data_IF_286572815341
#
_entry.id   IF_286572815341
#
_cell.length_a   1.000
_cell.length_b   1.000
_cell.length_c   1.000
_cell.angle_alpha   90.00
_cell.angle_beta   90.00
_cell.angle_gamma   90.00
#
_symmetry.space_group_name_H-M   'P 1'
#
loop_
_entity.id
_entity.type
_entity.pdbx_description
1 polymer ?
#
# COMPACT_ATOMS: atom_id res chain seq x y z
N UNK A 1 33.46 -15.18 -3.24
CA UNK A 1 33.04 -16.16 -3.15
C UNK A 1 31.35 -16.64 -3.87
N UNK A 2 31.34 -17.56 -4.30
CA UNK A 2 29.85 -17.67 -4.56
C UNK A 2 29.10 -18.64 -3.30
N UNK A 3 28.11 -17.72 -3.50
CA UNK A 3 27.06 -18.18 -1.71
C UNK A 3 26.36 -19.56 -2.56
N UNK A 4 26.85 -20.63 -2.02
CA UNK A 4 26.16 -21.82 -2.46
C UNK A 4 24.59 -22.05 -2.18
N UNK A 5 23.73 -21.85 -3.42
CA UNK A 5 22.53 -21.54 -2.41
C UNK A 5 21.78 -23.14 -2.65
N UNK A 6 20.61 -23.05 -1.58
CA UNK A 6 19.92 -24.43 -1.12
C UNK A 6 18.78 -23.85 -1.58
N UNK A 7 18.31 -25.06 -2.17
CA UNK A 7 16.24 -24.85 -2.47
C UNK A 7 15.99 -25.35 -1.15
N UNK A 8 14.59 -24.30 0.01
CA UNK A 8 14.33 -24.40 0.89
C UNK A 8 12.77 -24.36 0.39
N UNK A 9 12.28 -25.42 1.48
CA UNK A 9 10.73 -25.47 1.22
C UNK A 9 10.21 -25.52 2.18
N UNK A 10 9.12 -25.25 2.76
CA UNK A 10 8.00 -24.77 3.56
C UNK A 10 6.30 -25.38 3.02
N UNK A 11 5.68 -26.05 3.77
CA UNK A 11 4.98 -26.82 3.25
C UNK A 11 3.80 -27.12 4.76
N UNK A 12 2.74 -26.58 3.93
CA UNK A 12 1.32 -26.76 4.99
C UNK A 12 0.06 -27.43 3.97
N UNK A 13 -0.34 -28.49 4.99
CA UNK A 13 -1.93 -28.74 3.91
C UNK A 13 -1.66 -29.23 3.06
N UNK A 14 -2.37 -28.00 1.86
CA UNK A 14 -2.38 -28.38 0.26
C UNK A 14 -1.06 -27.23 -0.16
N UNK A 15 -0.21 -26.79 0.53
CA UNK A 15 -0.15 -25.19 -0.06
C UNK A 15 1.56 -25.31 0.34
N UNK A 16 2.88 -25.38 -0.41
CA UNK A 16 4.10 -25.73 -0.77
C UNK A 16 4.84 -24.24 -1.25
N UNK A 17 5.68 -23.76 -0.73
CA UNK A 17 6.30 -22.51 -0.97
C UNK A 17 7.83 -22.46 -1.09
N UNK A 18 8.44 -22.49 -2.12
CA UNK A 18 9.98 -22.77 -2.40
C UNK A 18 10.97 -21.14 -2.21
N UNK A 19 11.81 -21.49 -1.92
CA UNK A 19 12.78 -20.46 -2.55
C UNK A 19 14.20 -20.52 -2.13
N UNK A 20 15.37 -19.98 -2.58
CA UNK A 20 16.69 -20.29 -3.04
C UNK A 20 16.94 -19.58 -1.36
N UNK A 21 17.76 -20.32 -0.17
CA UNK A 21 18.29 -19.71 0.75
C UNK A 21 20.01 -20.19 0.57
N UNK A 22 20.84 -19.02 1.22
CA UNK A 22 22.29 -19.30 1.72
C UNK A 22 22.70 -20.45 2.17
N UNK A 23 23.62 -21.39 2.18
CA UNK A 23 23.83 -22.51 3.14
C UNK A 23 24.13 -21.86 4.57
N UNK A 24 24.80 -20.66 4.76
CA UNK A 24 24.64 -20.55 6.52
C UNK A 24 23.32 -20.26 6.90
N UNK A 25 22.31 -20.05 6.22
CA UNK A 25 21.32 -19.65 6.60
C UNK A 25 20.38 -20.84 7.30
N UNK A 26 20.51 -21.78 6.50
CA UNK A 26 19.84 -23.26 6.92
C UNK A 26 19.36 -23.94 7.63
N UNK A 27 20.28 -23.56 8.74
CA UNK A 27 20.08 -24.22 10.55
C UNK A 27 18.88 -23.60 11.03
N UNK A 28 18.98 -22.55 10.64
CA UNK A 28 18.16 -21.07 11.22
C UNK A 28 16.76 -21.27 10.52
N UNK A 29 16.42 -21.31 9.42
CA UNK A 29 15.32 -21.41 8.38
C UNK A 29 14.88 -22.53 8.52
N UNK A 30 15.36 -23.88 9.35
CA UNK A 30 15.25 -25.12 9.88
C UNK A 30 14.39 -24.75 11.28
N UNK A 31 14.86 -24.01 12.12
CA UNK A 31 14.41 -23.27 13.58
C UNK A 31 12.99 -22.88 13.27
N UNK A 32 13.18 -21.90 12.29
CA UNK A 32 11.77 -21.37 12.51
C UNK A 32 10.28 -21.91 11.70
N UNK A 33 11.07 -22.72 10.60
CA UNK A 33 10.20 -23.77 9.88
C UNK A 33 8.95 -24.18 11.54
N UNK A 34 9.96 -25.19 11.96
CA UNK A 34 9.79 -25.69 13.50
C UNK A 34 8.69 -24.96 14.25
N UNK A 35 9.14 -23.86 14.45
CA UNK A 35 8.78 -23.09 15.56
C UNK A 35 6.94 -22.14 14.71
N UNK A 36 7.54 -22.36 13.07
CA UNK A 36 5.64 -21.72 12.50
C UNK A 36 5.21 -22.91 12.64
N UNK A 37 5.30 -24.23 12.20
CA UNK A 37 4.71 -25.70 12.62
C UNK A 37 4.24 -25.51 13.60
N UNK A 38 4.54 -25.35 14.56
CA UNK A 38 4.17 -25.33 16.37
C UNK A 38 3.08 -24.74 16.21
N UNK A 39 2.87 -23.07 16.44
CA UNK A 39 2.33 -21.89 16.17
C UNK A 39 0.56 -22.62 15.31
N UNK A 40 0.53 -23.53 14.43
CA UNK A 40 -0.66 -24.17 14.07
C UNK A 40 -1.32 -25.16 14.21
N UNK A 41 -0.74 -25.58 15.74
CA UNK A 41 -1.12 -26.85 16.10
C UNK A 41 -2.23 -26.82 17.48
N UNK A 42 -2.96 -25.33 17.09
CA UNK A 42 -4.35 -24.79 18.07
C UNK A 42 -5.47 -25.15 16.83
N UNK A 43 -6.39 -25.95 17.20
CA UNK A 43 -7.48 -26.50 17.06
C UNK A 43 -8.23 -25.69 15.94
N UNK A 44 -8.08 -24.65 15.62
CA UNK A 44 -8.84 -23.25 14.90
C UNK A 44 -8.67 -22.69 13.73
N UNK A 45 -7.79 -23.12 13.31
CA UNK A 45 -6.60 -23.04 12.15
C UNK A 45 -6.40 -23.78 11.06
N UNK A 46 -7.80 -24.88 10.53
CA UNK A 46 -7.88 -25.67 9.33
C UNK A 46 -7.93 -24.97 8.32
N UNK A 47 -7.70 -23.25 8.33
CA UNK A 47 -7.73 -22.82 6.86
C UNK A 47 -6.70 -23.12 5.91
N UNK A 48 -7.22 -23.31 4.67
CA UNK A 48 -5.68 -23.50 3.91
C UNK A 48 -5.29 -22.17 3.52
N UNK A 49 -3.76 -22.00 3.75
CA UNK A 49 -3.22 -21.12 3.61
C UNK A 49 -3.13 -20.67 1.92
N UNK A 50 -3.05 -19.77 1.50
CA UNK A 50 -2.21 -19.03 -0.03
C UNK A 50 -0.59 -19.40 0.47
N UNK A 51 -0.20 -19.03 -1.23
CA UNK A 51 1.62 -19.08 -0.90
C UNK A 51 1.68 -18.27 -0.33
N UNK A 52 0.95 -16.79 -0.60
CA UNK A 52 1.64 -15.59 -0.14
C UNK A 52 1.15 -15.49 1.61
N UNK A 53 0.45 -16.15 1.63
CA UNK A 53 -0.08 -16.27 3.06
C UNK A 53 1.29 -16.59 3.87
N UNK A 54 1.41 -18.18 3.25
CA UNK A 54 2.37 -18.69 3.99
C UNK A 54 3.80 -18.38 3.98
N UNK A 55 4.07 -17.55 3.17
CA UNK A 55 5.03 -16.81 2.47
C UNK A 55 5.50 -15.76 4.03
N UNK A 56 4.25 -14.76 3.85
CA UNK A 56 4.13 -13.80 5.13
C UNK A 56 4.32 -14.33 6.40
N UNK A 57 3.63 -15.67 7.19
CA UNK A 57 3.62 -16.01 8.01
C UNK A 57 5.39 -16.46 8.41
N UNK A 58 5.73 -17.15 7.23
CA UNK A 58 7.13 -17.19 7.91
C UNK A 58 8.13 -15.89 7.91
N UNK A 59 7.76 -15.07 7.82
CA UNK A 59 8.57 -13.71 7.37
C UNK A 59 8.09 -13.77 8.93
N UNK A 60 7.09 -13.64 9.39
CA UNK A 60 6.60 -13.26 10.60
C UNK A 60 7.56 -13.51 12.02
N UNK A 61 7.31 -14.89 11.71
CA UNK A 61 7.95 -15.83 12.40
C UNK A 61 9.72 -15.45 12.66
N UNK A 62 10.24 -15.07 11.41
CA UNK A 62 11.77 -14.46 11.31
C UNK A 62 11.72 -13.21 12.17
N UNK A 63 10.86 -12.54 11.91
CA UNK A 63 10.76 -11.10 12.58
C UNK A 63 10.41 -11.57 13.98
N UNK A 64 9.86 -12.18 14.48
CA UNK A 64 9.18 -12.31 15.89
C UNK A 64 10.36 -13.54 17.10
N UNK A 65 10.87 -14.40 16.38
CA UNK A 65 11.46 -15.06 16.76
C UNK A 65 12.85 -14.85 17.16
N UNK A 66 12.78 -14.77 18.28
CA UNK A 66 14.18 -14.45 19.22
C UNK A 66 14.86 -15.33 20.14
N UNK A 67 15.78 -16.58 19.78
CA UNK A 67 16.27 -17.08 21.00
C UNK A 67 16.75 -16.89 21.99
N UNK A 68 16.59 -17.59 23.36
CA UNK A 68 16.72 -17.31 24.85
C UNK A 68 17.51 -17.19 24.94
N UNK A 69 18.88 -17.72 23.85
CA UNK A 69 20.35 -17.78 23.93
C UNK A 69 21.31 -17.36 22.62
N UNK A 70 21.07 -15.96 21.85
CA UNK A 70 21.22 -15.54 20.97
C UNK A 70 22.95 -16.30 20.24
N UNK A 71 23.09 -16.70 19.37
CA UNK A 71 24.38 -16.77 18.59
C UNK A 71 25.15 -15.57 18.53
N UNK A 72 26.12 -15.30 18.51
CA UNK A 72 27.08 -13.42 18.44
C UNK A 72 26.53 -13.21 16.93
N UNK A 73 26.36 -14.13 15.95
CA UNK A 73 25.71 -13.87 14.79
C UNK A 73 24.34 -13.99 14.48
N UNK A 74 23.58 -13.96 15.21
CA UNK A 74 22.29 -14.29 15.14
C UNK A 74 21.53 -13.22 14.50
N UNK A 75 21.85 -11.75 14.84
CA UNK A 75 21.29 -10.60 14.37
C UNK A 75 21.70 -10.66 12.85
N UNK A 76 22.66 -11.17 12.40
CA UNK A 76 23.09 -10.53 11.05
C UNK A 76 22.52 -11.52 10.26
N UNK A 77 22.37 -13.41 10.35
CA UNK A 77 21.66 -14.08 9.51
C UNK A 77 20.35 -14.04 9.95
N UNK A 78 19.59 -13.44 11.16
CA UNK A 78 18.50 -13.11 10.56
C UNK A 78 17.89 -11.92 9.75
N UNK A 79 18.77 -11.06 9.73
CA UNK A 79 18.40 -10.06 8.34
C UNK A 79 18.64 -10.58 7.42
N UNK A 80 19.55 -11.28 7.42
CA UNK A 80 20.03 -11.60 6.12
C UNK A 80 18.67 -12.59 5.31
N UNK A 81 17.85 -13.83 6.01
CA UNK A 81 17.06 -14.60 6.07
C UNK A 81 15.61 -13.66 5.55
N UNK A 82 15.55 -12.96 6.74
CA UNK A 82 14.66 -11.52 6.35
C UNK A 82 14.74 -10.57 5.28
N UNK A 83 15.70 -10.47 4.92
CA UNK A 83 15.83 -10.30 3.45
C UNK A 83 15.48 -10.83 2.11
N UNK A 84 16.42 -12.30 2.30
CA UNK A 84 15.86 -13.48 1.30
C UNK A 84 14.00 -13.46 1.15
N UNK A 85 14.02 -13.96 2.06
CA UNK A 85 12.35 -14.42 2.09
C UNK A 85 11.43 -12.54 2.07
N UNK A 86 11.60 -11.77 1.82
CA UNK A 86 11.20 -10.42 1.75
C UNK A 86 11.28 -10.33 0.04
N UNK A 87 12.87 -10.71 -0.39
CA UNK A 87 13.08 -10.19 -1.57
C UNK A 87 12.30 -11.18 -2.81
N UNK A 88 12.02 -12.87 -2.22
CA UNK A 88 11.83 -14.00 -2.22
C UNK A 88 9.92 -13.59 -2.59
N UNK A 89 9.45 -12.90 -1.51
CA UNK A 89 7.63 -12.64 -1.55
C UNK A 89 8.05 -11.41 -2.61
N UNK A 90 9.03 -10.15 -2.74
CA UNK A 90 8.92 -9.27 -3.93
C UNK A 90 8.78 -9.64 -4.77
N UNK A 91 9.62 -10.34 -5.41
CA UNK A 91 9.96 -11.10 -6.64
C UNK A 91 9.00 -12.08 -7.35
N UNK A 92 8.28 -12.55 -6.48
CA UNK A 92 7.02 -13.70 -7.09
C UNK A 92 5.41 -13.12 -6.67
N UNK A 93 5.65 -12.37 -5.77
CA UNK A 93 3.98 -11.61 -5.46
C UNK A 93 4.21 -10.35 -5.68
N UNK A 94 4.86 -9.44 -5.34
CA UNK A 94 4.78 -7.70 -5.93
C UNK A 94 5.13 -7.49 -6.81
N UNK A 95 6.24 -8.14 -7.90
CA UNK A 95 6.77 -7.80 -8.99
C UNK A 95 6.32 -6.27 -9.37
N UNK A 96 6.96 -5.23 -8.28
CA UNK A 96 7.20 -4.05 -7.83
C UNK A 96 5.82 -3.26 -8.38
N UNK A 97 4.86 -4.27 -7.69
CA UNK A 97 3.45 -3.75 -7.34
C UNK A 97 3.31 -3.74 -5.87
N UNK A 98 2.35 -2.74 -5.68
CA UNK A 98 2.12 -2.40 -3.95
C UNK A 98 1.23 -4.05 -3.64
N UNK A 99 1.35 -4.36 -2.35
CA UNK A 99 0.68 -5.45 -1.71
C UNK A 99 -0.49 -5.42 -2.12
N UNK A 100 -1.01 -4.53 -1.84
CA UNK A 100 -2.84 -4.73 -2.72
C UNK A 100 -2.92 -5.48 -3.76
N UNK A 101 -1.86 -4.91 -4.74
CA UNK A 101 -2.54 -6.25 -6.01
C UNK A 101 -2.04 -7.50 -5.60
N UNK A 102 -0.87 -7.76 -4.92
CA UNK A 102 -0.92 -8.80 -4.45
C UNK A 102 -1.75 -9.98 -3.63
N UNK A 103 -2.74 -9.12 -1.88
CA UNK A 103 -3.61 -9.66 -1.41
C UNK A 103 -5.20 -9.77 -2.45
N UNK A 104 -5.20 -8.93 -3.31
CA UNK A 104 -6.72 -8.86 -4.27
C UNK A 104 -6.97 -10.41 -4.29
N UNK A 105 -6.29 -11.65 -4.18
CA UNK A 105 -6.57 -12.89 -4.35
C UNK A 105 -7.20 -13.22 -3.13
N UNK A 106 -6.96 -12.50 -2.25
CA UNK A 106 -6.91 -13.47 -0.77
C UNK A 106 -8.64 -12.75 -0.47
N UNK A 107 -9.43 -13.47 0.43
CA UNK A 107 -10.68 -13.11 1.03
C UNK A 107 -10.74 -11.95 1.39
N UNK A 108 -11.92 -11.02 1.69
CA UNK A 108 -12.16 -10.27 2.01
C UNK A 108 -11.61 -10.00 3.11
N UNK A 109 -12.32 -10.89 4.45
CA UNK A 109 -12.13 -10.83 5.55
C UNK A 109 -10.43 -11.32 5.53
N UNK A 110 -9.53 -12.10 5.34
CA UNK A 110 -8.14 -12.10 5.80
C UNK A 110 -6.85 -10.43 4.92
N UNK A 111 -7.90 -9.69 4.19
CA UNK A 111 -7.42 -8.53 3.73
C UNK A 111 -7.80 -7.29 4.71
N UNK A 112 -9.14 -7.49 5.77
CA UNK A 112 -8.93 -6.44 6.76
C UNK A 112 -7.83 -6.64 7.85
N UNK A 113 -7.09 -5.95 7.38
CA UNK A 113 -5.58 -5.41 8.29
C UNK A 113 -6.59 -4.69 9.64
N UNK A 114 -7.16 -4.86 10.77
CA UNK A 114 -7.99 -4.34 11.80
C UNK A 114 -7.43 -3.05 11.85
N UNK A 115 -7.63 -1.86 11.86
CA UNK A 115 -6.71 -0.53 12.00
C UNK A 115 -7.29 -0.27 13.86
N UNK A 116 -6.08 -0.58 14.91
CA UNK A 116 -6.19 -0.06 16.06
C UNK A 116 -6.82 1.73 15.90
N UNK A 117 -6.34 2.22 15.33
CA UNK A 117 -7.19 3.55 15.29
C UNK A 117 -8.72 3.73 15.36
N UNK A 118 -9.29 2.89 14.09
CA UNK A 118 -10.49 2.38 13.86
C UNK A 118 -11.60 1.64 14.91
N UNK A 119 -10.48 0.88 15.44
CA UNK A 119 -11.25 -0.08 16.49
C UNK A 119 -11.60 0.78 18.16
N UNK A 120 -10.42 1.59 18.13
CA UNK A 120 -10.43 2.62 19.02
C UNK A 120 -11.64 3.97 19.04
N UNK A 121 -11.38 4.28 18.19
CA UNK A 121 -12.92 5.15 17.01
C UNK A 121 -14.14 4.35 17.77
N UNK A 122 -14.48 3.57 16.99
CA UNK A 122 -15.99 2.53 17.52
C UNK A 122 -15.72 2.17 18.38
N UNK A 123 -15.25 1.89 19.15
CA UNK A 123 -15.01 1.39 21.12
C UNK A 123 -15.24 2.78 22.03
N UNK A 124 -15.43 4.07 20.95
CA UNK A 124 -15.56 5.13 21.76
C UNK A 124 -14.43 6.07 22.35
N UNK A 125 -13.09 4.85 22.52
CA UNK A 125 -12.03 5.97 23.19
C UNK A 125 -11.30 6.68 22.28
N UNK A 126 -11.42 6.99 21.03
CA UNK A 126 -10.93 8.09 20.43
C UNK A 126 -12.00 8.59 19.65
N UNK A 127 -11.34 9.41 18.83
CA UNK A 127 -12.36 10.30 17.92
C UNK A 127 -11.30 11.23 16.74
N UNK A 128 -12.04 10.44 15.55
CA UNK A 128 -11.02 10.92 14.30
C UNK A 128 -11.53 12.34 13.47
N UNK A 129 -10.86 13.16 12.98
CA UNK A 129 -11.59 14.37 12.58
C UNK A 129 -10.68 14.52 11.18
N UNK A 130 -11.46 14.57 10.35
CA UNK A 130 -10.73 14.51 8.92
C UNK A 130 -10.47 16.48 8.97
N UNK A 131 -9.39 16.46 8.12
CA UNK A 131 -9.04 18.10 7.75
C UNK A 131 -8.58 17.83 6.46
N UNK A 132 -9.35 18.61 5.54
CA UNK A 132 -8.56 18.85 4.18
C UNK A 132 -8.05 20.29 4.22
N UNK A 133 -6.40 20.61 3.66
CA UNK A 133 -6.22 21.84 3.91
C UNK A 133 -6.53 22.44 2.17
N UNK A 134 -6.13 23.54 2.35
CA UNK A 134 -6.34 24.79 1.43
C UNK A 134 -5.48 25.27 0.33
N UNK A 135 -4.68 26.00 -0.71
CA UNK A 135 -3.30 26.31 -0.80
C UNK A 135 -2.46 26.54 -0.19
N UNK A 136 -1.73 26.08 0.54
CA UNK A 136 -0.60 25.53 1.38
C UNK A 136 0.93 26.47 0.22
N UNK A 137 1.90 26.37 0.95
CA UNK A 137 2.62 27.37 0.07
C UNK A 137 3.68 26.34 -0.10
N UNK A 138 3.41 25.27 -0.96
CA UNK A 138 3.84 24.41 -1.30
C UNK A 138 3.40 24.16 -3.18
N UNK A 139 5.19 24.91 -4.25
CA UNK A 139 5.33 25.10 -4.83
C UNK A 139 5.09 23.62 -6.08
N UNK A 140 5.14 22.00 -5.24
CA UNK A 140 5.17 21.06 -5.64
C UNK A 140 4.16 19.81 -5.36
N UNK A 141 2.83 20.64 -5.02
CA UNK A 141 1.42 19.47 -4.81
C UNK A 141 1.63 18.88 -6.22
N UNK A 142 1.76 19.60 -7.21
CA UNK A 142 1.64 18.27 -8.34
C UNK A 142 2.63 16.90 -8.33
N UNK A 143 3.56 17.58 -7.75
CA UNK A 143 4.40 16.09 -7.52
C UNK A 143 4.05 15.11 -6.67
N UNK A 144 3.16 15.81 -5.29
CA UNK A 144 2.36 14.21 -4.88
C UNK A 144 1.45 13.88 -5.05
N UNK A 145 0.81 14.22 -6.72
CA UNK A 145 -0.44 13.60 -7.28
C UNK A 145 0.54 12.40 -8.50
N UNK A 146 1.89 13.17 -8.95
CA UNK A 146 3.04 11.82 -9.55
C UNK A 146 3.28 10.63 -8.37
N UNK A 147 3.71 11.13 -7.07
CA UNK A 147 3.74 10.33 -5.94
C UNK A 147 2.61 9.21 -6.18
N UNK A 148 1.32 10.00 -5.65
CA UNK A 148 -0.10 9.42 -5.43
C UNK A 148 -0.19 8.14 -6.94
N UNK A 149 -0.38 8.43 -7.75
CA UNK A 149 -0.24 7.80 -9.09
C UNK A 149 0.85 6.89 -9.02
N UNK A 150 2.12 6.81 -8.98
CA UNK A 150 3.10 5.94 -9.18
C UNK A 150 2.80 4.60 -8.28
N UNK A 151 2.95 5.18 -7.30
CA UNK A 151 3.02 4.07 -5.81
C UNK A 151 1.43 3.30 -6.35
N UNK A 152 0.58 4.25 -5.86
CA UNK A 152 -0.85 3.50 -6.23
C UNK A 152 -1.80 3.24 -7.52
N UNK A 153 -0.81 2.92 -8.42
CA UNK A 153 -1.32 3.30 -9.71
C UNK A 153 -2.62 2.15 -10.15
N UNK A 154 -2.54 0.61 -9.76
CA UNK A 154 -3.73 -0.40 -9.96
C UNK A 154 -4.78 0.33 -9.19
N UNK A 155 -4.53 1.48 -8.06
CA UNK A 155 -5.76 1.60 -7.30
C UNK A 155 -6.59 2.69 -7.79
N UNK A 156 -5.46 4.14 -8.16
CA UNK A 156 -5.93 5.25 -8.63
C UNK A 156 -6.36 5.61 -9.76
N UNK A 157 -5.19 5.08 -10.25
CA UNK A 157 -5.54 5.33 -12.07
C UNK A 157 -6.87 5.05 -12.82
N UNK A 158 -7.99 4.43 -12.36
CA UNK A 158 -9.12 4.44 -12.58
C UNK A 158 -10.34 5.26 -12.28
N UNK A 159 -9.77 5.69 -10.97
CA UNK A 159 -10.84 6.95 -10.22
C UNK A 159 -9.86 8.27 -10.64
N UNK A 160 -8.87 8.30 -10.77
CA UNK A 160 -8.30 9.58 -11.98
C UNK A 160 -8.71 9.89 -13.11
N UNK A 161 -9.07 8.74 -13.73
CA UNK A 161 -9.37 8.75 -15.45
C UNK A 161 -10.93 9.15 -14.90
N UNK A 162 -11.88 8.34 -14.19
CA UNK A 162 -13.26 9.50 -14.07
C UNK A 162 -13.23 10.63 -13.54
N UNK A 163 -12.44 11.15 -12.64
CA UNK A 163 -11.92 12.47 -12.66
C UNK A 163 -11.58 13.61 -13.76
N UNK A 164 -10.60 12.88 -14.72
CA UNK A 164 -10.04 13.83 -15.81
C UNK A 164 -11.27 14.09 -17.12
N UNK A 165 -11.51 12.85 -17.30
CA UNK A 165 -13.17 13.48 -18.10
C UNK A 165 -14.01 14.49 -17.50
N UNK A 166 -13.79 14.55 -15.62
CA UNK A 166 -15.60 15.67 -15.25
C UNK A 166 -14.26 16.95 -15.31
N UNK A 167 -13.03 17.01 -14.84
CA UNK A 167 -12.25 18.04 -14.94
C UNK A 167 -11.88 18.95 -16.33
N UNK A 168 -11.63 17.91 -17.68
CA UNK A 168 -11.49 18.29 -18.64
C UNK A 168 -13.23 18.80 -19.28
N UNK A 169 -14.54 18.08 -19.43
CA UNK A 169 -15.57 18.84 -19.57
C UNK A 169 -15.70 20.50 -18.92
N UNK A 170 -15.53 20.19 -17.39
CA UNK A 170 -15.63 21.85 -16.58
C UNK A 170 -14.46 22.91 -17.61
N UNK A 171 -13.23 22.25 -17.38
CA UNK A 171 -12.21 23.05 -18.23
C UNK A 171 -12.39 24.17 -19.47
N UNK A 172 -13.72 23.12 -20.47
CA UNK A 172 -13.22 22.82 -21.69
C UNK A 172 -14.89 23.87 -22.04
N UNK A 173 -15.78 24.27 -20.76
CA UNK A 173 -16.60 24.81 -20.84
C UNK A 173 -17.27 26.25 -21.29
N UNK A 174 -18.06 26.69 -21.92
CA UNK A 174 -18.00 28.45 -22.74
C UNK A 174 -18.04 29.30 -21.56
N UNK A 175 -18.39 29.13 -20.28
CA UNK A 175 -17.94 29.97 -19.03
C UNK A 175 -16.30 29.74 -18.99
N UNK A 176 -15.38 28.56 -19.01
CA UNK A 176 -14.03 28.75 -18.74
C UNK A 176 -13.49 29.39 -19.66
N UNK A 177 -13.76 28.87 -20.82
CA UNK A 177 -12.81 29.35 -22.28
C UNK A 177 -13.26 31.04 -22.51
N UNK A 178 -14.43 31.46 -21.83
CA UNK A 178 -14.38 33.58 -21.65
C UNK A 178 -13.17 33.51 -20.98
N UNK A 179 -12.57 32.80 -19.88
CA UNK A 179 -11.87 33.36 -19.13
C UNK A 179 -10.40 32.44 -19.25
N UNK A 180 -10.33 32.06 -20.56
CA UNK A 180 -9.08 31.76 -21.42
C UNK A 180 -8.50 30.13 -20.31
N UNK A 181 -9.25 29.47 -19.38
CA UNK A 181 -9.02 28.91 -19.18
C UNK A 181 -8.22 27.72 -19.66
N UNK A 182 -7.09 27.37 -19.04
CA UNK A 182 -6.64 26.24 -19.72
C UNK A 182 -7.12 24.92 -19.61
N UNK A 183 -7.20 24.08 -19.88
CA UNK A 183 -8.06 22.60 -20.50
C UNK A 183 -7.29 21.85 -19.57
N UNK A 184 -8.12 21.38 -18.88
CA UNK A 184 -7.48 20.21 -17.54
C UNK A 184 -7.77 18.71 -18.03
N UNK A 185 -5.89 18.14 -18.70
CA UNK A 185 -6.17 16.54 -18.87
C UNK A 185 -5.09 16.16 -17.37
N UNK A 186 -5.47 15.91 -16.55
CA UNK A 186 -4.73 15.49 -15.78
C UNK A 186 -3.73 13.95 -15.64
N UNK A 187 -4.97 12.84 -16.28
CA UNK A 187 -4.64 11.63 -16.73
C UNK A 187 -3.23 11.90 -17.96
N UNK A 188 -3.40 12.51 -19.37
CA UNK A 188 -2.41 12.99 -20.11
C UNK A 188 -0.95 13.58 -19.36
N UNK A 189 -1.40 14.37 -18.68
CA UNK A 189 -0.15 14.97 -17.93
C UNK A 189 0.95 14.13 -16.99
N UNK A 190 -0.13 12.82 -16.38
CA UNK A 190 0.65 11.75 -15.53
C UNK A 190 1.20 10.54 -16.26
N UNK A 191 0.45 10.44 -17.49
CA UNK A 191 0.73 9.26 -18.22
C UNK A 191 2.49 9.91 -19.14
N UNK A 192 1.99 11.43 -20.03
CA UNK A 192 2.98 11.83 -20.63
C UNK A 192 3.55 12.42 -19.87
N UNK A 193 4.64 13.23 -19.26
CA UNK A 193 5.01 13.89 -18.18
C UNK A 193 5.56 15.32 -19.44
N UNK A 194 5.61 14.81 -20.40
CA UNK A 194 5.99 16.21 -21.58
C UNK A 194 4.95 17.06 -22.30
N UNK A 195 4.04 16.12 -21.46
CA UNK A 195 2.76 17.22 -21.87
C UNK A 195 2.53 18.14 -20.89
N UNK A 196 2.76 17.89 -19.74
CA UNK A 196 2.59 18.55 -18.53
C UNK A 196 2.65 19.94 -18.58
N UNK A 197 2.07 20.67 -17.97
CA UNK A 197 2.04 22.49 -17.95
C UNK A 197 3.65 22.43 -16.99
N UNK A 198 3.99 23.61 -17.51
CA UNK A 198 5.59 24.41 -16.29
C UNK A 198 4.43 24.16 -15.07
N UNK A 199 5.29 24.50 -13.79
CA UNK A 199 4.95 24.88 -12.66
C UNK A 199 4.52 25.93 -12.23
N UNK A 200 5.01 27.17 -12.82
CA UNK A 200 4.38 28.36 -13.03
C UNK A 200 3.08 28.36 -13.43
N UNK A 201 2.63 27.93 -14.52
CA UNK A 201 1.29 27.41 -15.18
C UNK A 201 0.26 26.97 -13.73
N UNK A 202 1.19 25.73 -13.06
CA UNK A 202 -0.05 24.71 -12.87
C UNK A 202 -0.31 25.64 -11.16
N UNK A 203 0.61 26.25 -10.82
CA UNK A 203 0.25 27.33 -9.54
C UNK A 203 -0.57 28.20 -9.66
N UNK A 204 -1.30 28.77 -11.43
CA UNK A 204 -2.48 29.43 -11.30
C UNK A 204 -3.46 29.01 -10.80
N UNK A 205 -4.88 29.57 -10.03
CA UNK A 205 -5.91 29.09 -8.90
C UNK A 205 -6.85 28.61 -9.80
N UNK A 206 -6.69 28.53 -11.15
CA UNK A 206 -7.79 27.84 -12.00
C UNK A 206 -7.45 25.90 -11.93
N UNK A 207 -6.40 25.92 -11.80
CA UNK A 207 -5.66 24.75 -12.05
C UNK A 207 -5.49 24.11 -10.82
N UNK A 208 -4.43 24.90 -9.75
CA UNK A 208 -4.06 24.60 -8.45
C UNK A 208 -5.27 24.04 -7.72
N UNK A 209 -6.72 25.34 -7.16
CA UNK A 209 -7.39 24.76 -7.07
C UNK A 209 -8.28 23.25 -7.25
N UNK A 210 -8.48 23.04 -8.07
CA UNK A 210 -9.32 21.87 -8.66
C UNK A 210 -8.25 20.33 -9.08
N UNK A 211 -6.80 20.73 -8.80
CA UNK A 211 -6.21 19.33 -8.85
C UNK A 211 -5.63 19.19 -7.31
N UNK A 212 -5.40 19.96 -6.44
CA UNK A 212 -5.75 20.32 -5.10
C UNK A 212 -6.83 19.69 -4.88
N UNK A 213 -7.87 19.60 -4.85
CA UNK A 213 -8.94 19.28 -4.53
C UNK A 213 -9.09 17.86 -4.90
N UNK A 214 -8.10 17.11 -6.11
CA UNK A 214 -8.32 15.60 -6.78
C UNK A 214 -7.13 14.73 -5.50
N UNK A 215 -6.36 15.52 -5.23
CA UNK A 215 -5.05 15.05 -4.67
C UNK A 215 -5.73 14.52 -3.08
N UNK A 216 -6.72 15.75 -2.36
CA UNK A 216 -7.37 15.27 -1.69
C UNK A 216 -8.16 14.10 -1.00
N UNK A 217 -8.87 14.23 -2.56
CA UNK A 217 -10.10 13.41 -2.63
C UNK A 217 -8.97 11.52 -3.08
N UNK A 218 -8.11 11.57 -3.80
CA UNK A 218 -7.37 10.43 -3.79
C UNK A 218 -6.25 10.03 -2.60
N UNK A 219 -5.83 10.95 -1.94
CA UNK A 219 -5.45 10.41 -0.33
C UNK A 219 -6.28 9.91 0.47
N UNK A 220 -7.86 10.42 0.51
CA UNK A 220 -8.84 9.84 0.83
C UNK A 220 -9.79 8.41 -0.03
N UNK A 221 -9.12 8.14 -1.00
CA UNK A 221 -9.62 7.34 -1.68
C UNK A 221 -8.95 6.04 -1.44
N UNK A 222 -7.38 6.38 -1.48
CA UNK A 222 -6.50 5.55 -1.41
C UNK A 222 -6.28 4.79 0.42
N UNK A 223 -6.72 5.76 1.48
CA UNK A 223 -6.89 5.48 2.65
C UNK A 223 -7.82 4.52 2.63
N UNK A 224 -8.92 4.27 2.04
CA UNK A 224 -10.64 3.21 2.48
C UNK A 224 -10.04 1.65 1.71
N UNK A 225 -9.47 2.07 0.36
CA UNK A 225 -8.73 0.82 -0.19
C UNK A 225 -8.15 0.20 0.25
N UNK A 226 -7.09 0.91 1.19
CA UNK A 226 -5.94 0.22 1.86
C UNK A 226 -6.44 -0.41 2.93
N UNK A 227 -7.78 0.19 3.88
CA UNK A 227 -8.12 -0.27 5.02
C UNK A 227 -9.26 -1.26 4.52
N UNK A 228 -9.63 -1.01 3.36
CA UNK A 228 -10.54 -2.81 2.72
C UNK A 228 -12.21 -2.22 3.25
N UNK A 229 -12.53 -0.89 3.91
CA UNK A 229 -13.61 -0.03 4.04
C UNK A 229 -13.86 0.36 3.16
N UNK A 230 -15.61 0.60 3.30
CA UNK A 230 -16.40 1.71 2.56
C UNK A 230 -15.98 2.60 2.74
N UNK A 231 -16.30 3.96 2.26
CA UNK A 231 -16.03 4.81 2.06
C UNK A 231 -17.23 5.94 3.22
N UNK A 232 -18.26 5.26 3.41
CA UNK A 232 -19.11 5.41 4.53
C UNK A 232 -19.14 4.40 5.72
N UNK A 233 -18.06 3.99 5.15
CA UNK A 233 -17.80 3.38 6.83
C UNK A 233 -16.42 4.53 8.18
N UNK A 234 -15.66 4.93 7.38
CA UNK A 234 -14.76 6.23 7.53
C UNK A 234 -15.36 7.25 8.29
N UNK A 235 -16.57 7.59 7.48
CA UNK A 235 -17.41 9.09 7.33
C UNK A 235 -18.45 8.48 8.75
N UNK A 236 -18.69 7.60 9.16
CA UNK A 236 -19.53 7.07 10.14
C UNK A 236 -18.75 7.16 11.41
N UNK A 237 -17.21 7.19 11.49
CA UNK A 237 -16.43 7.07 12.49
C UNK A 237 -15.44 8.40 12.50
N UNK A 238 -15.70 9.56 11.42
CA UNK A 238 -15.07 10.87 11.77
C UNK A 238 -16.55 11.56 12.56
N UNK A 239 -15.74 12.60 13.58
CA UNK A 239 -16.75 13.23 14.64
C UNK A 239 -17.04 14.65 13.56
N UNK A 240 -16.06 15.28 13.00
CA UNK A 240 -16.44 16.12 11.88
C UNK A 240 -15.33 16.66 11.02
N UNK A 241 -16.02 17.02 9.72
CA UNK A 241 -15.43 17.54 8.87
C UNK A 241 -14.92 19.01 9.02
N UNK A 242 -13.48 19.47 8.49
CA UNK A 242 -13.19 21.19 8.69
C UNK A 242 -12.63 21.21 7.25
N UNK A 243 -12.98 21.87 6.31
CA UNK A 243 -12.18 22.51 5.11
C UNK A 243 -11.52 23.68 5.79
N UNK A 244 -10.11 24.08 5.70
CA UNK A 244 -9.78 24.69 5.31
C UNK A 244 -9.76 25.80 4.07
N UNK A 245 -10.35 26.44 3.83
CA UNK A 245 -10.28 27.40 2.95
C UNK A 245 -9.45 28.16 3.03
#
# INVERSE_FOLDING_TARGET
MDVLNRPFRVARANTEISFLLPVPLGNLAESLKESLNARFQTDDDNNDLSELELTASFLNVALEHSPDNPPADWASLRVRLVAVVLNNLNSKFLKNTSIHVATRSLSPDRRRATSALLDACAGGRARAFAIFGGQGNVDDYFAELVRLHDVYEPIVRPFIAECAVTLAAHSSSAEAQRERATQIDVLEWLERPTSRPSTKSLLATHLSLPLIGLIQLLNYWVAFKILGVEPGYIRDRIVGRCIVS
#
